data_IF_708975565754
#
_entry.id   IF_708975565754
#
_cell.length_a   1.000
_cell.length_b   1.000
_cell.length_c   1.000
_cell.angle_alpha   90.00
_cell.angle_beta   90.00
_cell.angle_gamma   90.00
#
_symmetry.space_group_name_H-M   'P 1'
#
loop_
_entity.id
_entity.type
_entity.pdbx_description
1 polymer ?
#
# COMPACT_ATOMS: atom_id res chain seq x y z
N UNK A 1 -9.04 -6.74 -4.21
CA UNK A 1 -7.55 -6.51 -4.55
C UNK A 1 -6.87 -6.32 -3.34
N UNK A 2 -5.76 -6.92 -3.06
CA UNK A 2 -4.76 -7.36 -1.85
C UNK A 2 -3.44 -5.94 -2.33
N UNK A 3 -3.03 -5.54 -1.45
CA UNK A 3 -1.72 -4.51 -1.27
C UNK A 3 -0.60 -5.80 -2.00
N UNK A 4 -0.43 -7.08 -1.94
CA UNK A 4 0.67 -8.27 -2.58
C UNK A 4 -0.12 -7.99 -4.24
N UNK A 5 -1.04 -8.09 -4.40
CA UNK A 5 -1.31 -7.91 -5.94
C UNK A 5 -1.06 -6.75 -6.60
N UNK A 6 -0.83 -5.69 -5.93
CA UNK A 6 -0.19 -4.79 -6.86
C UNK A 6 1.30 -5.06 -7.15
N UNK A 7 1.79 -4.07 -8.63
CA UNK A 7 2.62 -3.84 -8.87
C UNK A 7 3.75 -3.40 -8.08
N UNK A 8 5.27 -3.44 -8.12
CA UNK A 8 6.09 -2.56 -7.63
C UNK A 8 5.95 -0.94 -8.52
N UNK A 9 5.47 0.01 -7.76
CA UNK A 9 5.98 1.05 -8.94
C UNK A 9 4.37 1.29 -8.85
N UNK A 10 2.96 0.79 -8.57
CA UNK A 10 1.90 1.09 -8.99
C UNK A 10 1.39 1.91 -7.82
N UNK A 11 0.20 3.01 -8.09
CA UNK A 11 -0.19 4.17 -6.55
C UNK A 11 -1.73 3.48 -6.03
N UNK A 12 -1.74 3.12 -5.43
CA UNK A 12 -2.78 2.82 -4.58
C UNK A 12 -3.08 4.19 -3.74
N UNK A 13 -4.27 3.96 -3.16
CA UNK A 13 -4.93 4.69 -2.02
C UNK A 13 -5.75 3.95 -1.16
N UNK A 14 -5.95 4.44 -0.03
CA UNK A 14 -6.77 3.75 0.98
C UNK A 14 -8.53 4.44 1.08
N UNK A 15 -9.21 3.85 0.74
CA UNK A 15 -10.78 4.17 0.33
C UNK A 15 -11.23 5.30 1.61
N UNK A 16 -11.61 6.24 0.82
CA UNK A 16 -11.91 7.59 2.15
C UNK A 16 -11.03 8.46 2.45
N UNK A 17 -9.26 8.08 2.11
CA UNK A 17 -8.21 9.42 1.63
C UNK A 17 -8.67 10.37 0.91
N UNK A 18 -7.54 11.56 0.50
CA UNK A 18 -8.37 12.14 0.19
C UNK A 18 -7.57 12.31 -1.73
N UNK A 19 -7.77 12.51 -2.50
CA UNK A 19 -7.65 12.50 -3.55
C UNK A 19 -6.48 12.78 -4.36
N UNK A 20 -5.80 13.96 -3.47
CA UNK A 20 -4.85 14.38 -3.67
C UNK A 20 -3.06 13.79 -3.62
N UNK A 21 -3.34 12.40 -2.98
CA UNK A 21 -2.50 11.82 -1.84
C UNK A 21 -2.53 10.58 -2.46
N UNK A 22 -1.21 9.62 -2.63
CA UNK A 22 -1.39 7.89 -2.67
C UNK A 22 -0.42 7.79 -1.86
N UNK A 23 -0.24 6.46 -1.72
CA UNK A 23 1.13 5.82 -1.87
C UNK A 23 1.28 4.82 -3.02
N UNK A 24 2.67 4.88 -2.89
CA UNK A 24 3.51 3.78 -4.20
C UNK A 24 3.88 2.91 -3.37
N UNK A 25 3.60 1.41 -4.18
CA UNK A 25 4.28 0.47 -3.53
C UNK A 25 5.80 0.75 -3.72
N UNK A 26 6.58 0.22 -3.12
CA UNK A 26 8.47 0.16 -3.43
C UNK A 26 8.49 -1.15 -3.50
N UNK A 27 8.06 -2.21 -2.81
CA UNK A 27 8.38 -3.58 -2.69
C UNK A 27 7.21 -4.43 -2.35
N UNK A 28 7.86 -5.72 -2.58
CA UNK A 28 7.02 -6.65 -1.91
C UNK A 28 6.24 -6.40 -0.13
N UNK A 29 7.29 -5.84 0.31
CA UNK A 29 6.88 -5.62 1.94
C UNK A 29 6.47 -4.19 2.38
N UNK A 30 6.69 -3.30 1.53
CA UNK A 30 7.08 -2.04 1.79
C UNK A 30 6.36 -1.06 0.75
N UNK A 31 5.45 0.08 1.32
CA UNK A 31 5.01 1.39 0.58
C UNK A 31 5.77 2.73 0.82
N UNK A 32 5.94 3.60 -0.22
CA UNK A 32 6.59 5.30 -0.26
C UNK A 32 7.77 5.38 0.32
N UNK A 33 8.86 5.55 -0.37
CA UNK A 33 10.16 4.98 0.55
C UNK A 33 10.51 6.41 1.38
N UNK A 34 9.77 7.74 1.49
CA UNK A 34 9.68 8.72 2.31
C UNK A 34 8.45 8.61 3.75
N UNK A 35 8.08 7.40 4.12
CA UNK A 35 7.27 7.69 4.41
C UNK A 35 5.83 8.44 4.63
N UNK A 36 6.15 9.38 3.81
CA UNK A 36 4.77 10.47 3.34
C UNK A 36 4.18 9.71 1.82
N UNK A 37 2.78 10.18 2.14
CA UNK A 37 2.14 10.17 1.15
C UNK A 37 2.75 11.27 -0.03
N UNK A 38 2.71 10.68 -1.48
CA UNK A 38 3.01 11.52 -2.78
C UNK A 38 1.90 12.28 -2.97
N UNK A 39 1.95 13.54 -3.56
CA UNK A 39 1.37 14.20 -4.25
C UNK A 39 0.97 13.62 -5.89
N UNK A 40 0.19 13.24 -6.48
CA UNK A 40 -0.45 12.66 -8.12
C UNK A 40 -0.96 13.65 -8.52
N UNK A 41 -1.13 13.10 -9.88
CA UNK A 41 -1.38 13.70 -11.25
C UNK A 41 -2.61 13.22 -11.34
N UNK A 42 -4.31 13.75 -11.42
CA UNK A 42 -5.24 14.22 -11.71
C UNK A 42 -5.49 12.29 -12.49
N UNK A 43 -4.57 12.90 -13.37
CA UNK A 43 -4.25 11.46 -14.56
C UNK A 43 -3.36 10.18 -14.00
N UNK A 44 -3.33 9.85 -13.33
CA UNK A 44 -2.24 9.21 -12.53
C UNK A 44 -3.00 7.68 -12.52
N UNK A 45 -3.11 6.57 -12.98
CA UNK A 45 -4.20 5.61 -12.49
C UNK A 45 -3.62 5.22 -10.80
N UNK A 46 -4.62 5.38 -10.18
CA UNK A 46 -4.85 4.85 -8.58
C UNK A 46 -5.47 3.87 -8.33
N UNK A 47 -5.05 2.67 -7.89
CA UNK A 47 -5.88 1.88 -7.41
C UNK A 47 -6.64 1.72 -5.72
N UNK A 48 -7.81 2.12 -5.82
CA UNK A 48 -8.45 2.30 -4.59
C UNK A 48 -8.35 0.75 -3.65
N UNK A 49 -8.06 0.51 -2.61
CA UNK A 49 -8.09 -0.20 -1.83
C UNK A 49 -8.57 0.01 -0.47
N UNK A 50 -9.72 -1.04 -0.19
CA UNK A 50 -10.66 -0.88 1.08
C UNK A 50 -9.23 -1.45 2.48
N UNK A 51 -9.93 -0.86 3.28
CA UNK A 51 -8.95 -0.75 4.75
C UNK A 51 -8.90 -2.11 5.35
N UNK A 52 -10.29 -3.25 4.82
CA UNK A 52 -10.17 -4.69 5.51
C UNK A 52 -8.79 -5.20 4.12
N UNK A 53 -8.86 -4.86 2.69
CA UNK A 53 -7.62 -5.36 2.26
C UNK A 53 -6.32 -5.08 2.45
N UNK A 54 -6.11 -3.73 3.11
CA UNK A 54 -4.83 -3.03 3.60
C UNK A 54 -4.65 -3.81 4.74
N UNK A 55 -5.62 -4.21 5.99
CA UNK A 55 -5.59 -4.57 7.26
C UNK A 55 -4.71 -6.00 7.08
N UNK A 56 -5.07 -6.95 6.14
CA UNK A 56 -5.44 -8.50 5.77
C UNK A 56 -3.55 -8.61 5.24
N UNK A 57 -2.84 -7.24 4.54
CA UNK A 57 -2.01 -7.51 4.54
C UNK A 57 -0.59 -7.21 5.71
N UNK A 58 -1.39 -6.32 6.14
CA UNK A 58 -0.37 -5.85 7.89
C UNK A 58 -0.58 -7.04 8.81
N UNK A 59 -1.70 -7.57 8.78
CA UNK A 59 -1.63 -8.87 9.64
C UNK A 59 -0.82 -9.66 8.89
N UNK A 60 -0.59 -10.35 7.98
CA UNK A 60 0.46 -11.25 7.31
C UNK A 60 1.55 -10.72 7.41
N UNK A 61 2.20 -9.63 7.40
CA UNK A 61 3.62 -9.04 7.43
C UNK A 61 3.90 -9.07 8.97
N UNK A 62 3.27 -9.02 10.25
CA UNK A 62 3.38 -9.09 11.64
C UNK A 62 3.41 -10.21 11.62
N UNK A 63 2.69 -11.42 11.25
CA UNK A 63 2.69 -12.69 11.15
C UNK A 63 3.98 -13.27 10.84
N UNK A 64 4.23 -13.12 9.54
CA UNK A 64 5.98 -13.52 9.47
C UNK A 64 6.86 -12.76 9.81
N UNK A 65 7.08 -11.75 10.33
CA UNK A 65 7.91 -11.35 11.11
C UNK A 65 8.20 -11.99 12.67
N UNK A 66 6.52 -12.27 12.79
CA UNK A 66 7.39 -13.06 14.67
C UNK A 66 7.49 -14.41 14.45
N UNK A 67 7.17 -14.86 12.61
CA UNK A 67 7.97 -16.62 12.34
C UNK A 67 9.26 -16.45 12.51
N UNK A 68 9.94 -15.28 11.78
CA UNK A 68 11.23 -15.19 11.82
C UNK A 68 12.12 -14.71 13.01
N UNK A 69 11.16 -14.53 13.90
CA UNK A 69 11.98 -14.77 15.44
C UNK A 69 11.62 -15.94 16.75
N UNK A 70 11.58 -17.14 15.88
CA UNK A 70 11.83 -18.20 16.24
C UNK A 70 12.92 -18.84 15.71
#
# INVERSE_FOLDING_TARGET
MTFQQLEIGDYFRIVRMSDCCVYRKANSSQCSLNALLQPIRAETKVTPLTVAEITNYFALKQEFLQSLSK
#
